data_IF_223892151191
#
_entry.id   IF_223892151191
#
_cell.length_a   1.000
_cell.length_b   1.000
_cell.length_c   1.000
_cell.angle_alpha   90.00
_cell.angle_beta   90.00
_cell.angle_gamma   90.00
#
_symmetry.space_group_name_H-M   'P 1'
#
loop_
_entity.id
_entity.type
_entity.pdbx_description
1 polymer ?
#
# COMPACT_ATOMS: atom_id res chain seq x y z
N UNK A 1 1.48 50.40 25.91
CA UNK A 1 1.45 49.21 26.16
C UNK A 1 1.20 48.55 24.28
N UNK A 2 2.46 48.23 23.91
CA UNK A 2 2.98 47.60 22.66
C UNK A 2 2.47 46.27 22.55
N UNK A 3 1.42 45.93 21.39
CA UNK A 3 1.07 44.80 21.36
C UNK A 3 2.04 43.40 20.50
N UNK A 4 2.47 42.96 21.05
CA UNK A 4 3.40 41.77 20.00
C UNK A 4 2.28 41.31 19.37
N UNK A 5 1.83 41.56 17.87
CA UNK A 5 1.05 40.46 17.02
C UNK A 5 2.28 39.50 16.26
N UNK A 6 2.19 38.36 17.23
CA UNK A 6 2.30 37.15 16.05
C UNK A 6 1.83 36.85 14.77
N UNK A 7 3.02 36.91 13.98
CA UNK A 7 2.38 36.81 12.51
C UNK A 7 2.97 35.01 12.79
N UNK A 8 1.58 34.31 12.96
CA UNK A 8 2.06 33.10 12.91
C UNK A 8 2.48 32.42 11.54
N UNK A 9 3.68 31.98 11.17
CA UNK A 9 3.94 31.72 9.86
C UNK A 9 3.24 30.10 9.64
N UNK A 10 2.01 29.93 8.63
CA UNK A 10 1.62 29.14 8.08
C UNK A 10 2.66 28.13 7.82
N UNK A 11 3.00 27.20 8.03
CA UNK A 11 3.91 26.04 7.64
C UNK A 11 3.02 25.13 6.11
N UNK A 12 3.63 25.69 5.02
CA UNK A 12 3.18 25.20 3.57
C UNK A 12 3.31 23.80 3.09
N UNK A 13 2.17 23.32 3.39
CA UNK A 13 2.11 21.91 3.07
C UNK A 13 3.18 20.96 1.91
N UNK A 14 4.50 20.38 2.40
CA UNK A 14 5.02 19.59 1.03
C UNK A 14 3.84 18.57 0.51
N UNK A 15 4.12 18.70 -0.70
CA UNK A 15 3.38 17.53 -1.49
C UNK A 15 4.12 16.18 -1.58
N UNK A 16 3.61 15.17 -0.80
CA UNK A 16 4.11 13.98 -0.88
C UNK A 16 3.55 12.46 -1.57
N UNK A 17 4.19 12.74 -2.50
CA UNK A 17 3.22 11.90 -4.15
C UNK A 17 3.90 10.56 -3.59
N UNK A 18 2.46 9.59 -3.75
CA UNK A 18 3.29 7.66 -3.31
C UNK A 18 2.08 7.15 -4.32
N UNK A 19 2.58 6.54 -5.13
CA UNK A 19 2.38 5.47 -5.88
C UNK A 19 1.74 4.13 -5.42
N UNK A 20 0.51 4.02 -5.48
CA UNK A 20 -0.63 2.70 -4.83
C UNK A 20 -1.65 2.55 -6.19
N UNK A 21 -2.02 0.83 -5.79
CA UNK A 21 -3.08 0.32 -7.23
C UNK A 21 -4.42 1.39 -6.97
N UNK A 22 -5.08 1.30 -7.89
CA UNK A 22 -6.50 1.81 -8.22
C UNK A 22 -7.65 1.61 -6.61
N UNK A 23 -7.65 0.39 -6.23
CA UNK A 23 -8.26 -0.09 -5.08
C UNK A 23 -7.68 0.56 -3.68
N UNK A 24 -6.76 0.77 -3.46
CA UNK A 24 -6.43 1.18 -1.81
C UNK A 24 -6.26 2.45 -2.13
N UNK A 25 -6.21 3.83 -3.28
CA UNK A 25 -6.32 4.69 -3.38
C UNK A 25 -8.26 4.96 -3.38
N UNK A 26 -8.85 4.31 -3.73
CA UNK A 26 -10.06 4.30 -3.80
C UNK A 26 -10.37 4.05 -2.31
N UNK A 27 -10.32 3.21 -1.43
CA UNK A 27 -10.39 3.27 -0.08
C UNK A 27 -10.30 3.73 0.65
N UNK A 28 -8.89 4.58 0.65
CA UNK A 28 -8.11 5.71 1.57
C UNK A 28 -9.35 6.65 1.51
N UNK A 29 -9.40 7.21 0.01
CA UNK A 29 -10.00 8.15 -0.06
C UNK A 29 -11.78 8.16 0.34
N UNK A 30 -12.42 7.09 0.01
CA UNK A 30 -13.86 6.76 0.34
C UNK A 30 -13.87 6.53 1.87
N UNK A 31 -12.73 6.33 2.90
CA UNK A 31 -12.55 5.47 4.25
C UNK A 31 -12.30 6.56 5.11
N UNK A 32 -11.87 8.08 4.32
CA UNK A 32 -11.01 9.37 4.98
C UNK A 32 -12.68 9.77 5.11
N UNK A 33 -13.58 10.25 3.56
CA UNK A 33 -14.50 10.95 3.35
C UNK A 33 -15.79 10.22 4.30
N UNK A 34 -16.15 8.73 4.77
CA UNK A 34 -17.15 8.28 5.29
C UNK A 34 -17.16 8.72 6.76
N UNK A 35 -15.71 8.15 7.07
CA UNK A 35 -15.60 8.50 8.66
C UNK A 35 -15.86 9.88 8.95
N UNK A 36 -15.18 11.16 8.35
CA UNK A 36 -15.27 12.11 8.55
C UNK A 36 -14.01 12.81 9.42
N UNK A 37 -12.66 11.92 8.88
CA UNK A 37 -11.67 11.51 9.78
C UNK A 37 -10.79 12.07 8.30
N UNK A 38 -9.52 12.83 9.13
CA UNK A 38 -8.10 12.81 8.65
C UNK A 38 -7.37 11.59 9.10
N UNK A 39 -5.99 11.42 8.42
CA UNK A 39 -5.36 10.03 8.79
C UNK A 39 -4.69 10.25 10.22
N UNK A 40 -5.05 11.63 10.00
CA UNK A 40 -3.85 11.58 11.94
C UNK A 40 -5.37 11.85 13.29
N UNK A 41 -6.64 11.22 12.74
CA UNK A 41 -7.77 10.93 13.44
C UNK A 41 -8.14 9.42 13.80
N UNK A 42 -7.06 8.61 13.16
CA UNK A 42 -7.38 7.30 13.41
C UNK A 42 -6.24 7.25 14.54
N UNK A 43 -7.16 6.73 16.01
CA UNK A 43 -6.15 6.42 16.89
C UNK A 43 -5.76 4.70 17.16
N UNK A 44 -7.36 4.50 16.43
CA UNK A 44 -7.56 2.91 16.65
C UNK A 44 -8.03 2.33 15.33
N UNK A 45 -7.42 0.98 14.35
CA UNK A 45 -7.81 0.70 13.41
C UNK A 45 -8.38 -1.14 13.81
N UNK A 46 -9.29 -1.20 13.08
CA UNK A 46 -10.01 -2.38 13.54
C UNK A 46 -9.19 -3.09 12.19
N UNK A 47 -8.97 -4.15 12.11
CA UNK A 47 -7.68 -4.84 11.36
C UNK A 47 -8.81 -6.05 10.66
N UNK A 48 -10.11 -6.19 10.90
CA UNK A 48 -11.40 -7.33 10.36
C UNK A 48 -11.50 -6.33 9.32
N UNK A 49 -11.99 -4.95 9.51
CA UNK A 49 -12.55 -4.04 7.85
C UNK A 49 -11.76 -3.21 7.53
N UNK A 50 -10.73 -3.74 7.78
CA UNK A 50 -9.41 -2.74 7.18
C UNK A 50 -8.27 -3.54 6.24
N UNK A 51 -7.95 -2.93 5.31
CA UNK A 51 -6.91 -3.45 4.55
C UNK A 51 -5.67 -3.13 4.93
N UNK A 52 -4.44 -3.66 4.67
CA UNK A 52 -2.79 -3.12 5.36
C UNK A 52 -3.06 -2.23 4.34
N UNK A 53 -3.21 -1.51 3.09
CA UNK A 53 -2.51 -0.95 2.57
C UNK A 53 -2.92 0.47 2.94
N UNK A 54 -4.28 0.64 3.38
CA UNK A 54 -5.05 1.86 4.25
C UNK A 54 -4.28 1.81 5.71
N UNK A 55 -3.93 1.05 6.02
CA UNK A 55 -3.31 0.98 7.50
C UNK A 55 -1.66 1.79 7.63
N UNK A 56 -1.10 0.94 6.13
CA UNK A 56 0.31 1.83 5.90
C UNK A 56 0.32 3.37 5.40
N UNK A 57 -0.67 3.78 4.73
CA UNK A 57 -0.60 5.30 4.48
C UNK A 57 -1.29 5.74 5.83
N UNK A 58 -1.84 5.43 6.30
CA UNK A 58 -2.22 6.13 7.87
C UNK A 58 -1.09 6.22 8.63
N UNK A 59 -0.31 5.08 8.92
CA UNK A 59 1.10 5.58 9.82
C UNK A 59 1.76 6.45 9.38
N UNK A 60 1.85 6.33 7.85
CA UNK A 60 2.92 6.72 6.65
C UNK A 60 2.70 8.58 7.18
N UNK A 61 1.14 8.76 7.15
CA UNK A 61 0.93 10.21 7.87
C UNK A 61 1.17 10.96 8.98
N UNK A 62 0.75 10.00 9.79
CA UNK A 62 1.06 10.16 11.56
C UNK A 62 2.37 10.04 11.46
N UNK A 63 3.52 9.16 10.70
CA UNK A 63 4.58 9.28 11.13
C UNK A 63 5.30 10.70 10.71
N UNK A 64 5.19 11.26 9.37
CA UNK A 64 5.39 12.21 8.88
C UNK A 64 5.21 13.68 9.84
N UNK A 65 3.75 13.27 10.41
CA UNK A 65 3.24 14.78 11.22
C UNK A 65 3.73 14.41 12.28
N UNK A 66 4.40 13.60 13.48
CA UNK A 66 5.43 13.32 14.35
C UNK A 66 6.99 13.57 14.13
N UNK A 67 7.17 13.80 12.78
CA UNK A 67 8.43 14.62 12.41
C UNK A 67 8.40 15.96 11.97
N UNK A 68 7.12 16.11 12.25
CA UNK A 68 6.68 18.11 12.48
C UNK A 68 6.82 18.30 10.55
N UNK A 69 6.64 17.42 9.69
CA UNK A 69 6.57 17.66 8.29
C UNK A 69 5.01 17.80 7.99
N UNK A 70 4.45 19.31 7.76
CA UNK A 70 3.19 18.92 7.15
C UNK A 70 3.25 18.74 5.69
N UNK A 71 2.12 17.56 5.37
CA UNK A 71 2.39 16.92 4.20
C UNK A 71 0.50 17.10 3.44
N UNK A 72 0.73 16.87 2.43
CA UNK A 72 -0.10 16.94 1.83
C UNK A 72 0.21 15.69 0.46
N UNK A 73 -0.85 14.28 1.10
CA UNK A 73 -0.31 13.03 0.30
C UNK A 73 -1.02 13.18 -0.86
N UNK A 74 -0.17 13.08 -2.05
CA UNK A 74 -1.04 12.60 -3.53
C UNK A 74 -0.89 11.36 -3.78
N UNK A 75 -2.07 10.90 -3.81
CA UNK A 75 -2.19 9.07 -4.22
C UNK A 75 -2.20 9.16 -5.94
N UNK A 76 -0.75 8.82 -6.46
CA UNK A 76 -0.31 8.72 -7.37
C UNK A 76 -0.69 6.82 -7.99
N UNK A 77 -1.84 6.73 -9.30
CA UNK A 77 -2.30 5.07 -9.12
C UNK A 77 -0.87 4.61 -10.04
N UNK A 78 -0.74 2.81 -9.57
CA UNK A 78 0.08 2.48 -10.28
C UNK A 78 -0.78 1.35 -10.45
N UNK A 79 -0.78 0.59 -11.84
CA UNK A 79 -1.33 -0.40 -12.14
C UNK A 79 -1.01 -2.18 -11.70
N UNK A 80 0.40 -1.76 -11.41
CA UNK A 80 0.65 -3.22 -10.80
C UNK A 80 2.36 -2.52 -10.02
N UNK A 81 2.49 -3.66 -9.41
CA UNK A 81 3.62 -2.98 -8.22
C UNK A 81 5.26 -2.55 -8.62
N UNK A 82 5.30 -2.98 -10.30
CA UNK A 82 6.74 -2.87 -10.88
C UNK A 82 6.20 -1.75 -11.35
N UNK A 83 5.36 -1.11 -12.06
CA UNK A 83 4.88 0.16 -12.82
C UNK A 83 5.28 1.22 -11.48
N UNK A 84 4.82 0.27 -10.12
CA UNK A 84 4.96 1.52 -8.64
C UNK A 84 7.05 1.53 -8.54
N UNK A 85 7.57 1.05 -8.81
CA UNK A 85 9.07 0.81 -8.80
C UNK A 85 9.41 1.74 -10.02
N UNK A 86 9.12 1.79 -10.91
CA UNK A 86 9.22 2.82 -11.92
C UNK A 86 9.36 4.20 -11.80
N UNK A 87 7.75 4.52 -11.21
CA UNK A 87 7.68 5.69 -10.75
C UNK A 87 8.68 6.51 -9.72
N UNK A 88 8.66 5.44 -8.61
CA UNK A 88 9.82 5.66 -7.87
C UNK A 88 11.44 6.14 -8.67
N UNK A 89 12.00 5.32 -9.13
CA UNK A 89 13.24 5.34 -9.80
C UNK A 89 13.61 6.61 -10.86
N UNK A 90 12.14 6.50 -11.30
CA UNK A 90 12.21 8.32 -12.16
C UNK A 90 12.05 9.59 -11.56
N UNK A 91 11.50 9.16 -10.05
CA UNK A 91 11.31 10.74 -9.62
C UNK A 91 10.10 11.06 -9.73
N UNK A 92 9.11 10.51 -10.46
CA UNK A 92 7.68 10.76 -10.58
C UNK A 92 7.12 10.57 -9.40
N UNK A 93 7.20 10.02 -8.25
CA UNK A 93 6.79 9.65 -7.23
C UNK A 93 8.31 9.21 -6.15
N UNK A 94 7.92 9.82 -4.72
CA UNK A 94 8.46 10.14 -3.48
C UNK A 94 8.81 8.32 -2.92
N UNK A 95 7.91 7.21 -2.77
CA UNK A 95 8.25 5.77 -2.66
C UNK A 95 6.36 5.47 -3.29
N UNK A 96 6.97 3.60 -3.07
CA UNK A 96 5.64 3.26 -3.68
C UNK A 96 5.39 1.99 -1.95
N UNK A 97 4.37 1.62 -1.81
CA UNK A 97 4.14 1.18 -0.34
C UNK A 97 3.60 -0.61 -0.94
N UNK A 98 4.54 -1.56 -0.69
CA UNK A 98 4.37 -2.71 -1.05
C UNK A 98 4.76 -3.58 -0.67
N UNK A 99 4.26 -4.61 -0.36
CA UNK A 99 5.23 -5.74 0.08
C UNK A 99 6.61 -6.42 -0.99
N UNK A 100 7.64 -6.53 -0.08
CA UNK A 100 8.80 -6.98 -0.90
C UNK A 100 9.31 -8.30 -0.17
N UNK A 101 9.92 -8.98 -1.26
CA UNK A 101 10.15 -10.10 -0.30
C UNK A 101 11.56 -10.11 0.28
N UNK A 102 12.06 -10.80 1.08
CA UNK A 102 12.97 -10.40 2.57
C UNK A 102 14.43 -10.68 0.83
N UNK A 103 15.48 -9.88 1.67
CA UNK A 103 16.35 -9.82 0.76
C UNK A 103 16.36 -8.82 -0.31
N UNK A 104 15.25 -8.87 -1.21
CA UNK A 104 14.86 -8.07 -2.26
C UNK A 104 14.90 -6.46 -1.84
N UNK A 105 15.78 -5.68 -2.64
CA UNK A 105 14.78 -4.58 -2.86
C UNK A 105 15.10 -4.11 -4.46
N UNK A 106 14.23 -3.18 -4.88
CA UNK A 106 14.82 -3.03 -6.21
C UNK A 106 15.93 -1.64 -6.57
N UNK A 107 16.68 -2.09 -7.71
CA UNK A 107 17.63 -1.29 -8.05
C UNK A 107 17.65 0.56 -7.71
N UNK A 108 18.65 1.08 -6.71
CA UNK A 108 18.47 2.63 -7.09
C UNK A 108 16.98 3.22 -6.20
N UNK A 109 16.88 1.98 -4.96
CA UNK A 109 15.52 2.49 -4.04
C UNK A 109 16.03 2.01 -2.77
N UNK A 110 16.04 2.75 -1.89
CA UNK A 110 16.42 2.34 -0.45
C UNK A 110 14.49 1.69 -0.03
N UNK A 111 15.08 0.60 0.77
CA UNK A 111 13.76 -0.11 2.15
C UNK A 111 13.82 0.01 2.95
N UNK A 112 12.78 0.63 3.86
CA UNK A 112 12.68 0.91 5.07
C UNK A 112 12.37 -0.96 5.83
N UNK A 113 12.58 -0.40 7.28
CA UNK A 113 11.94 -1.13 8.36
C UNK A 113 10.33 -1.73 7.97
N UNK A 114 10.09 -3.01 7.76
CA UNK A 114 8.45 -3.47 7.43
C UNK A 114 7.64 -2.70 8.45
N UNK A 115 6.84 -1.88 8.00
CA UNK A 115 5.38 -1.10 8.89
C UNK A 115 4.70 -2.35 9.84
N UNK A 116 4.34 -3.44 8.66
CA UNK A 116 3.38 -4.20 9.19
C UNK A 116 4.49 -5.73 8.94
N UNK A 117 4.74 -6.39 10.12
CA UNK A 117 5.04 -7.36 10.13
C UNK A 117 4.02 -8.71 9.22
N UNK A 118 5.08 -9.78 8.35
CA UNK A 118 4.59 -10.27 7.26
C UNK A 118 4.81 -12.22 8.32
N UNK A 119 4.91 -11.62 9.74
CA UNK A 119 4.95 -12.82 10.81
C UNK A 119 3.53 -13.96 10.72
N UNK A 120 2.38 -13.47 10.31
CA UNK A 120 0.76 -14.14 10.36
C UNK A 120 0.56 -14.62 8.94
N UNK A 121 1.87 -13.91 7.79
CA UNK A 121 1.02 -14.02 6.23
C UNK A 121 0.95 -15.90 6.28
N UNK A 122 -0.01 -16.69 5.87
CA UNK A 122 0.40 -18.11 5.24
C UNK A 122 0.07 -17.90 4.21
N UNK A 123 1.16 -17.76 3.11
CA UNK A 123 1.30 -18.26 2.00
C UNK A 123 0.79 -19.62 1.52
N UNK A 124 0.03 -19.89 0.95
CA UNK A 124 -0.76 -21.02 0.17
C UNK A 124 -1.36 -20.87 -1.30
N UNK A 125 -1.37 -22.46 -1.42
CA UNK A 125 -2.41 -22.14 -2.98
C UNK A 125 -4.23 -22.54 -2.31
N UNK A 126 -4.61 -21.34 -2.58
CA UNK A 126 -6.16 -21.36 -2.48
C UNK A 126 -7.32 -21.90 -3.19
N UNK A 127 -7.54 -22.86 -3.26
CA UNK A 127 -8.55 -23.74 -4.33
C UNK A 127 -10.13 -23.97 -3.45
N UNK A 128 -11.10 -23.84 -4.37
CA UNK A 128 -12.45 -24.01 -4.13
C UNK A 128 -12.60 -25.61 -3.12
N UNK A 129 -13.42 -25.43 -1.84
CA UNK A 129 -13.02 -26.65 -1.15
C UNK A 129 -13.87 -28.27 -1.66
N UNK A 130 -14.73 -27.86 -3.40
CA UNK A 130 -14.98 -28.65 -3.49
C UNK A 130 -13.36 -29.24 -4.97
N UNK A 131 -12.60 -28.73 -4.76
CA UNK A 131 -11.56 -28.85 -5.89
C UNK A 131 -10.41 -29.08 -4.97
N UNK A 132 -10.62 -30.84 -4.80
CA UNK A 132 -9.53 -31.37 -4.10
C UNK A 132 -8.22 -31.75 -5.09
N UNK A 133 -8.47 -31.00 -6.37
CA UNK A 133 -7.45 -31.85 -7.31
C UNK A 133 -5.84 -30.75 -7.09
N UNK A 134 -5.96 -29.55 -6.65
CA UNK A 134 -5.13 -28.88 -5.78
C UNK A 134 -4.37 -29.14 -4.54
N UNK A 135 -4.90 -30.09 -3.64
CA UNK A 135 -4.44 -30.45 -2.92
C UNK A 135 -3.88 -31.49 -2.98
N UNK A 136 -3.72 -32.04 -4.19
CA UNK A 136 -3.31 -33.46 -4.38
C UNK A 136 -1.47 -32.97 -5.07
N UNK A 137 -1.08 -31.61 -5.25
CA UNK A 137 -0.21 -31.28 -6.04
C UNK A 137 0.78 -31.28 -4.98
N UNK A 138 2.36 -32.07 -5.12
CA UNK A 138 3.54 -32.06 -4.75
C UNK A 138 4.18 -31.47 -4.93
N UNK A 139 4.26 -31.19 -6.78
CA UNK A 139 5.13 -31.16 -7.23
C UNK A 139 4.95 -29.68 -8.37
N UNK A 140 5.82 -29.20 -8.74
CA UNK A 140 5.77 -27.96 -9.49
C UNK A 140 5.31 -28.64 -11.26
N UNK A 141 5.65 -29.81 -11.51
CA UNK A 141 5.33 -31.10 -12.40
C UNK A 141 3.35 -30.73 -12.56
N UNK A 142 2.88 -31.08 -11.57
CA UNK A 142 1.46 -31.37 -10.82
C UNK A 142 0.77 -30.02 -11.61
N UNK A 143 1.59 -29.28 -11.29
CA UNK A 143 0.70 -27.50 -12.11
C UNK A 143 0.74 -27.30 -13.27
N UNK A 144 1.75 -28.76 -14.40
CA UNK A 144 1.43 -27.91 -15.58
C UNK A 144 -0.01 -28.59 -15.97
N UNK A 145 -0.78 -29.69 -15.01
CA UNK A 145 -1.76 -30.01 -15.63
C UNK A 145 -3.26 -29.50 -15.61
N UNK A 146 -2.85 -28.06 -14.70
CA UNK A 146 -4.09 -27.28 -14.52
C UNK A 146 -4.10 -26.10 -15.54
N UNK A 147 -5.04 -25.73 -16.42
CA UNK A 147 -4.85 -24.70 -17.05
C UNK A 147 -6.04 -23.61 -16.65
N UNK A 148 -5.12 -22.44 -16.44
CA UNK A 148 -5.43 -21.52 -15.74
C UNK A 148 -5.03 -21.39 -14.23
N UNK A 149 -4.35 -21.30 -13.87
CA UNK A 149 -4.01 -20.51 -12.09
C UNK A 149 -4.39 -18.65 -12.27
N UNK A 150 -4.74 -18.22 -12.43
CA UNK A 150 -5.29 -16.82 -12.63
C UNK A 150 -6.50 -16.74 -11.12
N UNK A 151 -6.10 -15.89 -10.19
CA UNK A 151 -7.04 -16.16 -9.04
C UNK A 151 -7.86 -14.72 -9.50
N UNK A 152 -8.91 -14.61 -9.28
CA UNK A 152 -9.80 -13.85 -9.67
C UNK A 152 -9.55 -12.73 -8.79
N UNK A 153 -8.31 -12.20 -8.21
CA UNK A 153 -8.11 -11.13 -7.47
C UNK A 153 -6.99 -10.42 -8.51
N UNK A 154 -6.32 -10.75 -9.54
CA UNK A 154 -5.42 -10.67 -10.37
C UNK A 154 -6.02 -10.05 -11.83
N UNK A 155 -7.01 -8.82 -11.32
CA UNK A 155 -7.73 -8.44 -13.01
C UNK A 155 -7.12 -7.49 -13.17
N UNK A 156 -5.84 -6.95 -12.10
CA UNK A 156 -5.07 -6.03 -13.51
C UNK A 156 -4.26 -6.72 -13.87
N UNK A 157 -3.75 -7.57 -13.81
CA UNK A 157 -2.92 -8.51 -14.62
C UNK A 157 -3.35 -9.10 -15.63
N UNK A 158 -4.92 -9.63 -15.47
CA UNK A 158 -5.76 -9.98 -16.65
C UNK A 158 -5.89 -8.75 -17.87
N UNK A 159 -6.00 -7.64 -17.87
CA UNK A 159 -6.07 -6.72 -18.51
C UNK A 159 -5.01 -5.65 -18.87
N UNK A 160 -3.92 -6.62 -18.81
CA UNK A 160 -2.89 -6.42 -19.79
C UNK A 160 -2.20 -7.57 -20.67
N UNK A 161 -2.68 -8.81 -20.84
CA UNK A 161 -2.53 -9.38 -21.56
C UNK A 161 -3.52 -9.62 -22.62
#
# INVERSE_FOLDING_TARGET
>A
MLGMSFIASAVIPIIVKVAVGKQTATFYQSTLKQKQKTALEFTSIDMKITNRAFISLVIFVQALDRAELAVNLELVHSPNPKRGDDLVQNGDVLLSMRTLEKGYTPKGMFKSTPLISAKNNLKGIYGLKSNHALMKVKAVEDLRKFSAVIGRGWQPDIKLL
#
